data_IF_799606896414
#
_entry.id   IF_799606896414
#
_cell.length_a   1.000
_cell.length_b   1.000
_cell.length_c   1.000
_cell.angle_alpha   90.00
_cell.angle_beta   90.00
_cell.angle_gamma   90.00
#
_symmetry.space_group_name_H-M   'P 1'
#
loop_
_entity.id
_entity.type
_entity.pdbx_description
1 polymer ?
#
# COMPACT_ATOMS: atom_id res chain seq x y z
N UNK A 1 -15.11 -11.13 -3.10
CA UNK A 1 -14.08 -11.80 -2.39
C UNK A 1 -13.62 -10.60 -1.79
N UNK A 2 -13.33 -10.49 -0.67
CA UNK A 2 -12.97 -8.58 -0.15
C UNK A 2 -11.47 -8.70 -0.23
N UNK A 3 -10.70 -8.08 -0.95
CA UNK A 3 -9.06 -7.62 -1.22
C UNK A 3 -9.17 -6.07 -0.93
N UNK A 4 -8.22 -6.53 0.23
CA UNK A 4 -7.48 -5.25 1.09
C UNK A 4 -6.26 -4.44 0.27
N UNK A 5 -6.79 -3.32 0.29
CA UNK A 5 -5.67 -2.42 -0.38
C UNK A 5 -4.78 -1.83 1.14
N UNK A 6 -3.42 -1.43 0.69
CA UNK A 6 -2.83 -0.70 1.71
C UNK A 6 -1.93 -0.13 0.70
N UNK A 7 -1.93 1.35 1.15
CA UNK A 7 -1.17 2.78 0.65
C UNK A 7 0.11 2.67 1.13
N UNK A 8 1.71 3.09 0.63
CA UNK A 8 2.14 3.73 1.46
C UNK A 8 3.05 4.62 -0.09
N UNK A 9 2.91 6.15 0.79
CA UNK A 9 3.22 7.47 -0.35
C UNK A 9 3.44 8.09 0.37
N UNK A 10 4.48 9.08 0.29
CA UNK A 10 5.48 10.22 1.12
C UNK A 10 4.73 11.12 1.54
N UNK A 11 4.06 11.84 -0.11
CA UNK A 11 3.47 12.80 -0.31
C UNK A 11 1.90 12.61 -0.07
N UNK A 12 1.47 13.37 1.32
CA UNK A 12 0.11 13.55 1.95
C UNK A 12 -0.85 13.70 0.69
N UNK A 13 -0.77 14.89 -0.39
CA UNK A 13 -1.70 15.22 -1.12
C UNK A 13 -1.78 14.11 -2.45
N UNK A 14 -0.74 13.14 -2.75
CA UNK A 14 -0.74 11.97 -3.55
C UNK A 14 -1.64 10.76 -3.14
N UNK A 15 -1.46 10.63 -1.22
CA UNK A 15 -1.99 9.74 -1.04
C UNK A 15 -3.18 9.83 -1.02
N UNK A 16 -3.56 11.06 -0.34
CA UNK A 16 -5.40 11.57 -0.34
C UNK A 16 -5.68 11.23 -1.71
N UNK A 17 -5.37 11.68 -2.93
CA UNK A 17 -5.61 11.36 -3.97
C UNK A 17 -5.81 9.95 -4.49
N UNK A 18 -5.03 8.70 -3.92
CA UNK A 18 -4.70 7.46 -4.17
C UNK A 18 -6.11 6.82 -3.33
N UNK A 19 -6.30 6.87 -2.18
CA UNK A 19 -7.41 6.81 -1.41
C UNK A 19 -9.02 7.41 -1.68
N UNK A 20 -8.63 8.41 -2.51
CA UNK A 20 -9.84 9.23 -3.45
C UNK A 20 -10.37 7.91 -4.60
N UNK A 21 -9.10 7.49 -5.08
CA UNK A 21 -9.69 6.76 -6.38
C UNK A 21 -10.14 5.99 -6.53
N UNK A 22 -9.19 4.51 -5.15
CA UNK A 22 -9.75 3.51 -4.93
C UNK A 22 -10.85 3.44 -3.64
N UNK A 23 -11.67 4.60 -3.53
CA UNK A 23 -13.38 5.04 -2.78
C UNK A 23 -13.64 4.72 -4.02
N UNK A 24 -13.67 5.62 -4.89
CA UNK A 24 -14.59 5.63 -6.05
C UNK A 24 -14.27 4.24 -7.21
N UNK A 25 -13.15 3.20 -6.97
CA UNK A 25 -13.55 2.12 -7.87
C UNK A 25 -13.72 1.45 -7.09
N UNK A 26 -14.21 1.40 -6.04
CA UNK A 26 -14.87 0.23 -4.79
C UNK A 26 -15.78 1.22 -4.81
N UNK A 27 -16.71 1.92 -4.76
CA UNK A 27 -18.35 2.47 -5.16
C UNK A 27 -18.98 2.00 -6.29
N UNK A 28 -17.83 1.58 -7.32
CA UNK A 28 -18.40 1.25 -8.53
C UNK A 28 -18.22 -0.46 -9.27
N UNK A 29 -17.86 -0.74 -8.58
CA UNK A 29 -17.18 -2.76 -7.87
C UNK A 29 -18.13 -3.00 -7.08
N UNK A 30 -19.24 -2.84 -6.49
CA UNK A 30 -20.12 -3.39 -5.47
C UNK A 30 -18.96 -3.60 -4.10
N UNK A 31 -18.21 -2.84 -3.81
CA UNK A 31 -17.10 -3.24 -2.79
C UNK A 31 -16.43 -3.97 -2.73
N UNK A 32 -16.03 -5.21 -3.65
CA UNK A 32 -14.63 -5.90 -3.90
C UNK A 32 -13.41 -5.77 -3.28
N UNK A 33 -13.54 -4.48 -2.77
CA UNK A 33 -12.21 -3.31 -2.28
C UNK A 33 -12.34 -2.48 -1.26
N UNK A 34 -11.34 -2.66 -0.37
CA UNK A 34 -11.53 -1.58 0.71
C UNK A 34 -9.78 -1.09 1.30
N UNK A 35 -9.85 -0.07 1.23
CA UNK A 35 -8.35 0.80 2.23
C UNK A 35 -8.67 0.18 3.04
N UNK A 36 -7.36 -0.50 3.55
CA UNK A 36 -7.23 -1.21 5.01
C UNK A 36 -6.17 -0.54 5.89
N UNK A 37 -5.01 0.16 5.11
CA UNK A 37 -4.08 1.37 5.77
C UNK A 37 -3.48 1.93 4.58
N UNK A 38 -3.33 3.03 4.88
CA UNK A 38 -2.77 4.33 4.17
C UNK A 38 -1.36 4.72 4.79
N UNK A 39 -0.52 5.11 4.40
CA UNK A 39 0.53 5.60 5.39
C UNK A 39 1.37 6.40 4.73
N UNK A 40 1.95 7.14 5.11
CA UNK A 40 3.18 7.92 4.69
C UNK A 40 4.65 6.81 4.90
N UNK A 41 4.70 6.00 5.64
CA UNK A 41 5.93 5.51 6.08
C UNK A 41 5.78 3.55 5.94
N UNK A 42 6.80 2.91 5.07
CA UNK A 42 6.89 1.47 5.36
C UNK A 42 6.53 0.92 6.25
N UNK A 43 7.09 1.41 7.29
CA UNK A 43 7.30 0.72 8.56
C UNK A 43 6.25 0.51 8.92
N UNK A 44 5.33 0.75 9.05
CA UNK A 44 3.68 0.97 9.34
C UNK A 44 3.39 -0.26 8.22
N UNK A 45 3.47 -0.30 7.22
CA UNK A 45 2.50 -1.19 6.59
C UNK A 45 3.09 -2.87 7.18
N UNK A 46 4.52 -2.83 7.26
CA UNK A 46 5.26 -3.97 7.70
C UNK A 46 4.68 -4.65 8.95
N UNK A 47 4.55 -3.59 10.02
CA UNK A 47 4.05 -3.72 11.43
C UNK A 47 2.07 -4.26 11.17
N UNK A 48 1.99 -3.82 10.33
CA UNK A 48 -0.14 -4.30 10.16
C UNK A 48 0.10 -5.64 9.85
N UNK A 49 0.72 -5.81 8.78
CA UNK A 49 0.71 -7.18 8.36
C UNK A 49 1.40 -8.11 8.92
N UNK A 50 2.58 -8.04 9.80
CA UNK A 50 3.00 -8.88 10.83
C UNK A 50 1.91 -9.20 12.04
N UNK A 51 1.19 -7.97 12.28
CA UNK A 51 -0.04 -7.53 13.83
C UNK A 51 -0.82 -8.43 13.72
N UNK A 52 -1.84 -8.45 11.78
CA UNK A 52 -2.92 -9.05 11.58
C UNK A 52 -2.94 -10.15 10.98
N UNK A 53 -1.68 -10.67 10.70
CA UNK A 53 -0.76 -11.67 10.09
C UNK A 53 -1.63 -11.77 8.46
N UNK A 54 -2.17 -10.68 8.03
CA UNK A 54 -2.60 -10.78 6.48
C UNK A 54 -2.45 -11.36 5.84
N UNK A 55 -2.90 -12.62 5.01
CA UNK A 55 -2.28 -13.44 4.38
C UNK A 55 -2.79 -12.84 2.85
N UNK A 56 -2.38 -12.12 2.19
CA UNK A 56 -2.78 -11.09 0.97
C UNK A 56 -3.56 -10.07 1.05
N UNK A 57 -3.52 -9.39 0.02
CA UNK A 57 -3.35 -7.80 -0.20
C UNK A 57 -3.08 -7.46 -1.56
N UNK A 58 -3.64 -6.01 -2.23
CA UNK A 58 -2.96 -5.23 -2.84
C UNK A 58 -2.13 -4.04 -2.42
N UNK A 59 -0.69 -4.06 -2.91
CA UNK A 59 0.08 -2.80 -1.90
C UNK A 59 0.34 -2.13 -3.19
N UNK A 60 -0.07 -0.64 -2.97
CA UNK A 60 0.48 0.22 -3.98
C UNK A 60 1.82 1.10 -3.09
N UNK A 61 3.24 0.69 -3.63
CA UNK A 61 4.23 1.24 -3.14
C UNK A 61 4.67 2.26 -4.17
N UNK A 62 4.88 3.48 -3.48
CA UNK A 62 5.51 4.49 -3.99
C UNK A 62 6.96 4.02 -3.96
N UNK A 63 7.84 3.93 -5.08
CA UNK A 63 9.36 3.67 -5.37
C UNK A 63 10.37 4.26 -4.86
N UNK A 64 9.99 5.75 -4.87
CA UNK A 64 10.78 6.58 -4.58
C UNK A 64 10.47 7.24 -2.74
N UNK A 65 10.10 6.88 -1.95
CA UNK A 65 10.01 6.72 -0.60
C UNK A 65 11.31 7.30 -0.57
N UNK A 66 11.31 8.83 0.34
CA UNK A 66 12.62 9.77 0.10
C UNK A 66 13.44 9.58 1.41
N UNK A 67 12.56 8.06 2.23
CA UNK A 67 13.39 7.24 3.62
C UNK A 67 14.29 6.55 3.12
N UNK A 68 15.35 6.95 3.08
CA UNK A 68 16.97 6.28 2.36
C UNK A 68 16.83 4.56 2.44
N UNK A 69 17.40 3.86 1.51
CA UNK A 69 17.33 2.70 1.82
C UNK A 69 16.48 1.82 1.33
N UNK A 70 15.44 1.43 0.53
CA UNK A 70 15.05 0.49 -0.19
C UNK A 70 14.84 1.08 -1.93
N UNK A 71 16.07 0.98 -2.61
CA UNK A 71 16.31 0.97 -3.91
C UNK A 71 15.40 -0.11 -4.43
N UNK A 72 14.37 0.32 -5.08
CA UNK A 72 13.40 -0.76 -5.61
C UNK A 72 13.62 -1.36 -6.82
N UNK A 73 14.95 -2.07 -6.79
CA UNK A 73 15.78 -2.80 -8.17
C UNK A 73 16.71 -3.81 -6.95
N UNK A 74 16.72 -3.67 -5.71
CA UNK A 74 18.12 -4.17 -5.10
C UNK A 74 17.76 -5.75 -4.24
N UNK A 75 16.66 -6.98 -5.36
CA UNK A 75 16.94 -8.01 -4.90
C UNK A 75 16.51 -9.22 -6.03
N UNK A 76 17.82 -9.16 -6.90
CA UNK A 76 17.40 -10.39 -7.60
C UNK A 76 18.72 -11.48 -6.87
N UNK A 77 17.82 -12.61 -7.27
CA UNK A 77 18.05 -14.07 -6.36
C UNK A 77 19.41 -13.70 -7.57
N UNK A 78 20.55 -15.00 -6.40
CA UNK A 78 21.57 -15.20 -6.87
C UNK A 78 23.02 -14.78 -6.01
N UNK A 79 23.50 -15.42 -5.31
CA UNK A 79 24.19 -16.79 -4.71
C UNK A 79 24.22 -17.01 -3.24
#
# INVERSE_FOLDING_TARGET
MFHRIFICEDDPIQLLSLKQYVANYSAFHERDFSVSLATQMPEEIQKFVETFAVKGGIYFLDIDLGVGHINGLDRKVVS
#
